data_IF_026852041845
#
_entry.id   IF_026852041845
#
_cell.length_a   1.000
_cell.length_b   1.000
_cell.length_c   1.000
_cell.angle_alpha   90.00
_cell.angle_beta   90.00
_cell.angle_gamma   90.00
#
_symmetry.space_group_name_H-M   'P 1'
#
loop_
_entity.id
_entity.type
_entity.pdbx_description
1 polymer ?
#
# COMPACT_ATOMS: atom_id res chain seq x y z
N UNK A 1 84.84 -93.94 15.11
CA UNK A 1 83.95 -94.72 15.67
C UNK A 1 83.56 -95.75 15.11
N UNK A 2 82.95 -95.72 14.15
CA UNK A 2 82.47 -96.62 13.18
C UNK A 2 83.74 -97.50 12.62
N UNK A 3 85.17 -96.72 12.16
CA UNK A 3 86.17 -97.61 11.53
C UNK A 3 87.09 -98.08 12.77
N UNK A 4 86.83 -97.96 14.22
CA UNK A 4 87.35 -98.32 15.76
C UNK A 4 86.78 -99.94 16.20
N UNK A 5 85.40 -99.40 15.45
CA UNK A 5 84.74 -100.62 15.98
C UNK A 5 85.65 -102.06 15.58
N UNK A 6 85.58 -101.95 13.85
CA UNK A 6 86.35 -103.08 13.57
C UNK A 6 87.79 -103.70 14.38
N UNK A 7 88.16 -103.15 15.11
CA UNK A 7 89.52 -103.39 15.75
C UNK A 7 88.88 -103.74 17.10
N UNK A 8 88.11 -102.97 17.94
CA UNK A 8 87.83 -103.11 18.88
C UNK A 8 86.49 -103.42 19.53
N UNK A 9 85.50 -104.58 19.24
CA UNK A 9 84.34 -104.63 19.49
C UNK A 9 84.23 -104.28 21.00
N UNK A 10 84.66 -103.74 21.75
CA UNK A 10 84.28 -103.44 23.21
C UNK A 10 83.75 -101.95 22.51
N UNK A 11 84.11 -101.57 21.92
CA UNK A 11 83.56 -100.03 21.55
C UNK A 11 81.68 -99.93 20.60
N UNK A 12 81.41 -100.81 20.33
CA UNK A 12 80.13 -101.02 19.80
C UNK A 12 78.94 -100.42 20.68
N UNK A 13 78.83 -100.50 21.75
CA UNK A 13 77.87 -100.13 23.14
C UNK A 13 77.78 -98.75 22.89
N UNK A 14 79.44 -98.12 22.63
CA UNK A 14 79.46 -96.76 22.65
C UNK A 14 78.83 -96.15 20.80
N UNK A 15 79.24 -97.04 20.34
CA UNK A 15 79.16 -96.45 18.43
C UNK A 15 77.36 -96.41 18.59
N UNK A 16 76.63 -97.44 19.09
CA UNK A 16 75.28 -97.26 19.17
C UNK A 16 74.43 -96.49 20.24
N UNK A 17 75.40 -96.19 21.10
CA UNK A 17 74.51 -94.93 21.90
C UNK A 17 75.21 -93.81 21.36
N UNK A 18 75.78 -93.06 20.51
CA UNK A 18 75.78 -92.14 19.48
C UNK A 18 75.14 -92.43 18.45
N UNK A 19 74.76 -93.57 17.84
CA UNK A 19 73.79 -93.34 16.65
C UNK A 19 72.54 -92.82 17.06
N UNK A 20 72.11 -93.48 18.51
CA UNK A 20 70.90 -93.30 19.18
C UNK A 20 70.56 -91.63 19.42
N UNK A 21 71.62 -91.05 20.10
CA UNK A 21 71.76 -89.60 20.25
C UNK A 21 72.24 -88.95 18.54
N UNK A 22 72.65 -89.29 17.40
CA UNK A 22 72.39 -88.41 16.19
C UNK A 22 71.02 -89.04 15.55
N UNK A 23 70.21 -90.01 15.78
CA UNK A 23 68.94 -90.25 15.69
C UNK A 23 68.24 -89.07 16.16
N UNK A 24 68.20 -88.55 17.49
CA UNK A 24 67.40 -87.77 18.44
C UNK A 24 67.51 -86.69 18.34
N UNK A 25 68.60 -86.19 17.67
CA UNK A 25 69.05 -84.39 17.35
C UNK A 25 68.36 -84.56 15.75
N UNK A 26 68.13 -85.41 14.71
CA UNK A 26 68.05 -85.63 13.85
C UNK A 26 66.43 -85.45 13.84
N UNK A 27 66.26 -86.45 14.75
CA UNK A 27 64.53 -86.61 14.89
C UNK A 27 63.96 -84.68 15.40
N UNK A 28 64.60 -84.33 16.73
CA UNK A 28 64.36 -82.76 17.18
C UNK A 28 64.60 -82.33 15.98
N UNK A 29 65.22 -81.78 15.15
CA UNK A 29 65.31 -80.94 14.13
C UNK A 29 64.28 -80.81 12.74
N UNK A 30 64.19 -82.58 12.76
CA UNK A 30 62.53 -82.49 11.76
C UNK A 30 61.55 -81.59 12.84
N UNK A 31 61.23 -81.92 14.28
CA UNK A 31 60.19 -81.55 14.68
C UNK A 31 59.80 -80.07 14.83
N UNK A 32 61.10 -79.31 15.15
CA UNK A 32 61.30 -77.47 14.77
C UNK A 32 61.30 -77.17 13.74
N UNK A 33 61.32 -77.71 12.47
CA UNK A 33 61.55 -77.29 11.09
C UNK A 33 59.93 -77.70 10.82
N UNK A 34 59.06 -78.45 11.51
CA UNK A 34 57.67 -78.68 11.22
C UNK A 34 56.76 -77.68 11.62
N UNK A 35 57.22 -77.19 13.45
CA UNK A 35 56.92 -76.41 14.23
C UNK A 35 56.70 -75.07 13.38
N UNK A 36 57.88 -74.82 12.61
CA UNK A 36 58.15 -74.01 11.90
C UNK A 36 57.57 -73.46 10.78
N UNK A 37 57.41 -74.59 9.89
CA UNK A 37 56.26 -75.02 9.09
C UNK A 37 54.80 -74.17 8.78
N UNK A 38 53.94 -75.22 10.30
CA UNK A 38 53.00 -74.47 10.56
C UNK A 38 52.75 -73.42 10.97
N UNK A 39 54.31 -72.44 11.24
CA UNK A 39 53.47 -70.98 11.82
C UNK A 39 53.26 -70.37 10.59
N UNK A 40 51.95 -70.37 10.07
CA UNK A 40 51.05 -69.17 9.19
C UNK A 40 51.58 -67.70 9.53
N UNK A 41 53.02 -67.19 10.03
CA UNK A 41 52.77 -65.68 9.91
C UNK A 41 52.94 -65.24 8.76
N UNK A 42 51.79 -64.54 8.10
CA UNK A 42 51.58 -63.56 7.33
C UNK A 42 51.86 -62.33 7.41
N UNK A 43 53.30 -61.75 7.06
CA UNK A 43 53.91 -60.59 7.37
C UNK A 43 53.50 -59.10 6.76
N UNK A 44 52.87 -59.76 5.76
CA UNK A 44 51.67 -58.58 5.20
C UNK A 44 50.49 -58.14 5.76
N UNK A 45 49.94 -59.11 5.80
CA UNK A 45 48.61 -59.25 6.57
C UNK A 45 48.56 -58.54 7.79
N UNK A 46 49.85 -58.95 8.51
CA UNK A 46 49.75 -58.09 9.43
C UNK A 46 50.36 -56.22 9.70
N UNK A 47 51.20 -55.80 8.84
CA UNK A 47 51.58 -54.94 8.31
C UNK A 47 50.09 -53.63 8.12
N UNK A 48 49.59 -54.75 7.18
CA UNK A 48 47.81 -54.30 6.98
C UNK A 48 46.93 -53.61 7.75
N UNK A 49 46.74 -54.83 8.62
CA UNK A 49 46.03 -55.00 9.99
C UNK A 49 46.57 -53.30 11.08
N UNK A 50 48.20 -53.46 11.01
CA UNK A 50 48.28 -52.28 11.97
C UNK A 50 48.40 -51.30 11.33
N UNK A 51 48.36 -51.27 9.99
CA UNK A 51 48.00 -49.44 9.28
C UNK A 51 46.71 -49.43 9.77
N UNK A 52 45.83 -50.72 9.59
CA UNK A 52 44.27 -50.13 9.73
C UNK A 52 43.75 -49.62 11.30
N UNK A 53 44.81 -50.34 11.89
CA UNK A 53 44.76 -50.13 13.50
C UNK A 53 45.22 -48.31 14.08
N UNK A 54 46.02 -48.20 13.41
CA UNK A 54 47.30 -46.65 13.58
C UNK A 54 46.05 -46.03 12.67
N UNK A 55 45.12 -46.07 11.71
CA UNK A 55 44.29 -45.52 10.98
C UNK A 55 42.94 -44.61 11.98
N UNK A 56 42.46 -46.04 12.40
CA UNK A 56 41.33 -45.75 13.32
C UNK A 56 41.50 -45.17 14.60
N UNK A 57 42.79 -45.47 15.26
CA UNK A 57 43.11 -45.15 16.51
C UNK A 57 43.51 -42.93 16.38
N UNK A 58 43.89 -42.91 15.16
CA UNK A 58 43.82 -41.65 14.37
C UNK A 58 42.51 -41.03 14.39
N UNK A 59 41.68 -41.28 13.02
CA UNK A 59 40.76 -40.63 13.97
C UNK A 59 39.74 -40.90 14.94
N UNK A 60 40.01 -41.16 16.26
CA UNK A 60 39.65 -41.66 17.00
C UNK A 60 40.13 -40.63 17.92
N UNK A 61 41.71 -40.04 18.00
CA UNK A 61 41.84 -39.24 19.01
C UNK A 61 41.26 -37.53 18.17
N UNK A 62 40.92 -37.66 16.96
CA UNK A 62 40.54 -36.19 16.47
C UNK A 62 39.04 -35.83 16.62
N UNK A 63 38.13 -36.91 16.55
CA UNK A 63 37.13 -37.17 16.56
C UNK A 63 36.43 -37.72 17.38
N UNK A 64 36.57 -38.34 18.47
CA UNK A 64 35.99 -39.12 19.64
C UNK A 64 37.08 -40.13 20.02
N UNK A 65 36.88 -40.34 21.54
CA UNK A 65 37.82 -41.26 21.87
C UNK A 65 37.34 -42.89 22.22
N UNK A 66 36.20 -42.92 21.04
CA UNK A 66 36.10 -44.34 20.77
C UNK A 66 35.60 -44.01 19.35
N UNK A 67 35.45 -45.52 18.72
CA UNK A 67 35.43 -45.42 17.11
C UNK A 67 33.62 -45.36 16.85
N UNK A 68 32.65 -45.60 17.65
CA UNK A 68 31.37 -45.08 17.75
C UNK A 68 31.24 -43.68 18.07
N UNK A 69 31.87 -42.85 18.87
CA UNK A 69 31.98 -41.84 19.41
C UNK A 69 32.12 -40.69 17.83
N UNK A 70 33.08 -41.08 17.49
CA UNK A 70 34.17 -40.31 15.90
C UNK A 70 32.59 -40.62 14.74
N UNK A 71 32.26 -41.99 14.84
CA UNK A 71 31.05 -41.68 13.88
C UNK A 71 29.74 -41.03 14.21
N UNK A 72 29.60 -41.29 15.27
CA UNK A 72 28.51 -40.01 15.81
C UNK A 72 28.60 -38.72 15.65
N UNK A 73 29.97 -38.11 15.72
CA UNK A 73 30.56 -37.02 15.45
C UNK A 73 30.25 -36.87 14.04
N UNK A 74 30.80 -37.61 12.83
CA UNK A 74 31.03 -37.54 11.43
C UNK A 74 29.13 -37.23 11.38
N UNK A 75 28.60 -38.08 11.64
CA UNK A 75 26.65 -38.41 11.42
C UNK A 75 26.09 -36.57 12.15
N UNK A 76 26.83 -36.45 12.71
CA UNK A 76 26.53 -35.05 13.39
C UNK A 76 26.74 -34.15 12.78
N UNK A 77 28.15 -33.72 12.48
CA UNK A 77 28.31 -32.77 11.39
C UNK A 77 28.37 -33.05 9.93
N UNK A 78 27.71 -33.94 9.12
CA UNK A 78 27.22 -34.26 8.16
C UNK A 78 25.31 -33.62 8.24
N UNK A 79 24.88 -33.93 9.76
CA UNK A 79 23.67 -33.25 9.55
C UNK A 79 23.66 -31.78 9.51
N UNK A 80 24.79 -31.39 10.42
CA UNK A 80 24.94 -29.75 11.00
C UNK A 80 25.60 -28.76 9.05
N UNK A 81 26.15 -29.79 8.23
CA UNK A 81 26.30 -29.08 7.07
C UNK A 81 24.81 -29.40 6.04
N UNK A 82 24.16 -30.00 5.94
CA UNK A 82 22.96 -30.55 4.99
C UNK A 82 21.80 -29.33 5.87
N UNK A 83 21.83 -29.11 6.84
CA UNK A 83 20.72 -28.26 7.78
C UNK A 83 21.77 -26.72 6.74
N UNK A 84 23.34 -26.47 6.79
CA UNK A 84 23.14 -25.02 6.85
C UNK A 84 23.34 -25.13 5.19
N UNK A 85 23.75 -26.56 4.06
CA UNK A 85 23.42 -25.61 2.97
C UNK A 85 21.79 -25.62 2.27
N UNK A 86 21.10 -26.70 2.94
CA UNK A 86 20.04 -26.14 2.59
C UNK A 86 19.17 -24.94 2.97
N UNK A 87 19.68 -24.19 4.17
CA UNK A 87 19.40 -22.91 4.09
C UNK A 87 19.69 -21.66 3.04
N UNK A 88 21.07 -21.91 3.03
CA UNK A 88 21.54 -21.03 1.46
C UNK A 88 20.87 -21.21 0.40
N UNK A 89 20.40 -22.20 0.59
CA UNK A 89 19.12 -22.50 -1.08
C UNK A 89 17.94 -22.01 -0.85
N UNK A 90 17.62 -21.86 1.00
CA UNK A 90 16.36 -21.64 1.28
C UNK A 90 16.71 -19.26 0.34
N UNK A 91 17.83 -19.49 0.95
CA UNK A 91 18.44 -17.70 0.83
C UNK A 91 17.78 -17.64 -0.71
N UNK A 92 18.58 -17.99 -1.76
CA UNK A 92 18.33 -17.97 -2.98
C UNK A 92 17.32 -17.71 -3.69
N UNK A 93 16.41 -19.22 -3.00
CA UNK A 93 15.50 -19.33 -3.30
C UNK A 93 14.03 -17.85 -2.64
N UNK A 94 14.53 -17.47 -1.41
CA UNK A 94 13.60 -16.28 -1.65
C UNK A 94 13.68 -14.82 -1.78
N UNK A 95 15.14 -15.16 -2.67
CA UNK A 95 15.61 -13.50 -3.15
C UNK A 95 15.10 -13.84 -5.14
N UNK A 96 14.48 -14.82 -5.13
CA UNK A 96 14.22 -14.88 -6.77
C UNK A 96 12.70 -14.99 -6.15
N UNK A 97 12.34 -15.11 -4.95
CA UNK A 97 10.78 -14.86 -4.67
C UNK A 97 10.34 -13.85 -4.54
N UNK A 98 11.36 -12.84 -3.63
CA UNK A 98 11.43 -11.27 -3.88
C UNK A 98 11.51 -10.35 -4.94
N UNK A 99 12.48 -10.93 -5.92
CA UNK A 99 12.53 -10.26 -6.91
C UNK A 99 11.60 -10.41 -8.00
N UNK A 100 10.58 -11.70 -8.18
CA UNK A 100 9.66 -12.07 -9.24
C UNK A 100 8.23 -10.96 -8.58
N UNK A 101 8.29 -11.00 -6.92
CA UNK A 101 6.97 -10.48 -6.33
C UNK A 101 7.09 -8.59 -6.97
N UNK A 102 8.46 -8.18 -6.84
CA UNK A 102 9.07 -6.55 -7.21
C UNK A 102 8.87 -6.43 -8.33
N UNK A 103 8.94 -7.68 -9.42
CA UNK A 103 8.66 -6.70 -10.85
C UNK A 103 7.04 -6.70 -11.08
N UNK A 104 6.17 -7.83 -10.82
CA UNK A 104 5.22 -8.00 -11.16
C UNK A 104 4.18 -6.78 -10.04
N UNK A 105 5.10 -6.19 -8.69
CA UNK A 105 4.40 -5.12 -8.27
C UNK A 105 4.99 -3.41 -9.07
N UNK A 106 5.91 -3.45 -9.73
CA UNK A 106 6.42 -2.77 -10.44
C UNK A 106 5.46 -2.82 -11.87
N UNK A 107 5.30 -3.58 -12.66
CA UNK A 107 4.57 -3.67 -13.32
C UNK A 107 2.83 -3.73 -13.45
N UNK A 108 2.49 -3.95 -12.28
CA UNK A 108 1.12 -3.49 -11.53
C UNK A 108 1.24 -2.16 -11.53
N UNK A 109 1.98 -1.18 -11.07
CA UNK A 109 2.35 0.03 -10.31
C UNK A 109 2.17 0.75 -11.59
N UNK A 110 3.16 0.33 -12.71
CA UNK A 110 2.73 1.07 -14.09
C UNK A 110 1.69 1.05 -14.81
N UNK A 111 0.96 0.34 -14.89
CA UNK A 111 -0.49 -0.19 -15.58
C UNK A 111 -1.00 1.37 -14.80
N UNK A 112 -1.14 1.01 -12.89
CA UNK A 112 -2.02 2.05 -12.61
C UNK A 112 -1.80 3.55 -12.72
N UNK A 113 -0.32 3.57 -12.80
CA UNK A 113 0.10 4.81 -13.43
C UNK A 113 -0.29 5.21 -14.31
N UNK A 114 -0.59 4.73 -15.44
CA UNK A 114 -0.94 4.97 -16.79
C UNK A 114 -2.58 5.14 -16.96
N UNK A 115 -3.40 4.22 -16.30
CA UNK A 115 -4.90 4.77 -15.94
C UNK A 115 -5.18 6.02 -15.48
N UNK A 116 -4.54 6.71 -14.37
CA UNK A 116 -4.26 7.55 -13.78
C UNK A 116 -3.88 8.85 -14.52
N UNK A 117 -2.64 8.35 -15.54
CA UNK A 117 -2.69 9.69 -16.34
C UNK A 117 -4.05 9.42 -17.58
N UNK A 118 -4.42 8.78 -17.99
CA UNK A 118 -5.39 8.95 -18.93
C UNK A 118 -6.58 9.59 -17.73
N UNK A 119 -7.07 9.08 -16.86
CA UNK A 119 -7.83 9.74 -15.99
C UNK A 119 -7.61 11.44 -15.29
N UNK A 120 -6.88 11.82 -15.14
CA UNK A 120 -6.40 12.93 -14.87
C UNK A 120 -6.45 14.21 -16.59
N UNK A 121 -5.72 13.55 -17.13
CA UNK A 121 -6.34 14.58 -18.60
C UNK A 121 -7.55 14.45 -19.04
N UNK A 122 -8.51 13.48 -19.33
CA UNK A 122 -9.55 13.29 -19.16
C UNK A 122 -10.46 14.41 -17.83
N UNK A 123 -10.25 14.54 -16.45
CA UNK A 123 -10.62 14.89 -15.70
C UNK A 123 -10.26 16.48 -15.98
N UNK A 124 -9.12 16.77 -16.00
CA UNK A 124 -8.77 18.25 -16.40
C UNK A 124 -9.44 18.84 -17.64
N UNK A 125 -9.69 18.32 -19.03
CA UNK A 125 -10.55 18.87 -20.03
C UNK A 125 -11.74 19.11 -19.41
N UNK A 126 -12.21 17.83 -18.74
CA UNK A 126 -13.98 18.11 -18.02
C UNK A 126 -14.10 19.30 -17.42
N UNK A 127 -12.75 19.22 -16.34
CA UNK A 127 -13.09 20.51 -15.45
C UNK A 127 -12.92 22.02 -16.15
N UNK A 128 -12.42 22.00 -16.59
CA UNK A 128 -11.77 23.70 -17.50
C UNK A 128 -13.23 23.69 -18.40
N UNK A 129 -14.05 22.49 -19.55
CA UNK A 129 -14.92 22.66 -19.98
C UNK A 129 -16.37 23.60 -18.81
N UNK A 130 -16.08 22.73 -17.72
CA UNK A 130 -16.89 23.24 -16.44
C UNK A 130 -16.81 24.47 -15.91
N UNK A 131 -15.66 25.15 -16.34
CA UNK A 131 -15.17 26.34 -15.69
C UNK A 131 -15.20 27.39 -16.53
N UNK A 132 -15.77 27.05 -17.84
CA UNK A 132 -15.49 28.79 -18.92
C UNK A 132 -16.82 29.25 -18.61
N UNK A 133 -17.88 28.54 -18.47
CA UNK A 133 -19.66 29.18 -18.39
C UNK A 133 -19.23 29.78 -16.78
N UNK A 134 -18.68 29.54 -16.07
CA UNK A 134 -18.04 30.24 -14.59
C UNK A 134 -16.88 31.41 -14.95
N UNK A 135 -17.17 32.02 -15.64
CA UNK A 135 -15.98 33.17 -15.84
C UNK A 135 -14.63 32.76 -15.45
N UNK A 136 -14.55 31.45 -15.20
CA UNK A 136 -13.37 31.01 -14.85
C UNK A 136 -12.24 30.18 -16.59
N UNK A 137 -12.38 30.85 -17.32
CA UNK A 137 -11.76 30.40 -18.48
C UNK A 137 -10.75 30.85 -18.80
N UNK A 138 -9.87 31.41 -17.73
CA UNK A 138 -8.50 31.42 -17.75
C UNK A 138 -7.32 30.51 -16.97
N UNK A 139 -8.03 29.78 -15.73
CA UNK A 139 -7.62 29.07 -14.97
C UNK A 139 -6.94 28.77 -15.66
N UNK A 140 -6.02 27.38 -14.83
CA UNK A 140 -5.12 26.44 -15.25
C UNK A 140 -5.27 25.55 -13.84
N UNK A 141 -5.83 24.40 -14.35
CA UNK A 141 -5.64 23.19 -13.47
C UNK A 141 -4.81 21.85 -14.33
N UNK A 142 -4.18 21.19 -13.34
CA UNK A 142 -3.54 20.28 -13.30
C UNK A 142 -3.25 19.10 -12.86
N UNK A 143 -3.71 18.13 -12.80
CA UNK A 143 -3.33 16.67 -12.04
C UNK A 143 -2.10 16.18 -11.83
N UNK A 144 -1.40 16.86 -10.88
CA UNK A 144 0.34 16.07 -11.14
C UNK A 144 0.03 14.93 -10.33
N UNK A 145 1.15 14.11 -11.23
CA UNK A 145 1.31 12.65 -10.64
C UNK A 145 2.79 12.65 -10.84
N UNK A 146 3.26 12.23 -9.53
CA UNK A 146 4.88 12.19 -9.63
C UNK A 146 5.13 10.44 -8.99
N UNK A 147 6.24 9.77 -9.40
CA UNK A 147 6.49 8.73 -8.79
C UNK A 147 7.42 8.54 -7.41
N UNK A 148 6.33 7.40 -6.73
CA UNK A 148 7.07 7.49 -5.00
C UNK A 148 7.15 5.97 -4.95
N UNK A 149 7.75 5.74 -4.05
CA UNK A 149 8.17 4.70 -3.06
C UNK A 149 6.67 4.02 -2.88
N UNK A 150 6.14 2.65 -3.60
CA UNK A 150 5.30 1.84 -3.85
C UNK A 150 4.67 2.00 -1.99
N UNK A 151 3.00 2.53 -1.93
CA UNK A 151 2.76 1.77 -0.93
C UNK A 151 1.11 1.30 -1.16
N UNK A 152 0.37 0.89 -0.16
CA UNK A 152 -1.19 -0.08 -0.56
C UNK A 152 -2.14 0.95 -1.49
N UNK A 153 -1.38 2.28 -1.89
CA UNK A 153 -2.20 3.16 -2.69
C UNK A 153 -1.67 3.35 -4.03
N UNK A 154 -0.56 2.37 -4.10
CA UNK A 154 0.41 2.11 -5.41
C UNK A 154 1.63 3.07 -5.46
N UNK A 155 2.32 3.40 -6.76
CA UNK A 155 3.73 4.01 -6.79
C UNK A 155 3.99 5.47 -7.34
N UNK A 156 2.07 6.25 -7.29
CA UNK A 156 2.05 7.68 -7.54
C UNK A 156 1.66 8.13 -6.53
N UNK A 157 2.25 9.34 -6.28
CA UNK A 157 1.85 10.96 -5.29
C UNK A 157 1.19 11.59 -6.78
N UNK A 158 0.06 11.60 -6.14
CA UNK A 158 -1.05 12.89 -7.25
C UNK A 158 -1.64 13.89 -6.29
N UNK A 159 -1.20 15.25 -6.87
CA UNK A 159 -0.93 16.58 -6.46
C UNK A 159 -2.37 17.12 -7.08
N UNK A 160 -3.39 18.09 -7.00
CA UNK A 160 -4.06 18.71 -7.82
C UNK A 160 -3.60 19.53 -7.60
N UNK A 161 -3.21 20.70 -8.84
CA UNK A 161 -2.31 21.63 -9.20
C UNK A 161 -3.69 23.10 -9.56
N UNK A 162 -3.16 24.15 -9.19
CA UNK A 162 -4.55 24.98 -9.44
C UNK A 162 -3.43 26.40 -9.72
N UNK A 163 -4.07 27.37 -10.87
CA UNK A 163 -3.58 28.53 -11.08
C UNK A 163 -4.82 29.53 -11.54
N UNK A 164 -5.79 30.47 -10.25
CA UNK A 164 -6.68 31.23 -10.55
C UNK A 164 -6.44 32.29 -11.58
N UNK A 165 -4.98 33.15 -11.75
CA UNK A 165 -4.89 33.91 -12.33
C UNK A 165 -3.76 33.88 -13.43
N UNK A 166 -3.97 34.20 -14.68
CA UNK A 166 -2.98 33.97 -15.92
C UNK A 166 -1.61 34.68 -15.49
N UNK A 167 -0.63 33.82 -15.72
CA UNK A 167 0.86 34.43 -15.52
C UNK A 167 0.87 34.31 -14.22
N UNK A 168 0.32 34.00 -12.96
CA UNK A 168 0.58 32.79 -11.53
C UNK A 168 1.25 31.38 -11.98
N UNK A 169 1.88 30.74 -11.64
CA UNK A 169 2.73 29.59 -11.07
C UNK A 169 1.18 28.63 -10.81
N UNK A 170 1.40 27.50 -11.24
CA UNK A 170 0.30 26.45 -10.66
C UNK A 170 0.98 25.98 -9.21
N UNK A 171 0.19 25.80 -8.49
CA UNK A 171 0.91 25.40 -6.81
C UNK A 171 -0.76 24.47 -6.35
N UNK A 172 -0.42 23.97 -5.63
CA UNK A 172 -1.20 22.94 -4.85
C UNK A 172 -2.94 23.81 -4.10
N UNK A 173 -4.07 23.11 -4.53
CA UNK A 173 -4.98 23.42 -4.44
C UNK A 173 -5.10 23.71 -2.69
N UNK A 174 -4.55 23.03 -2.05
CA UNK A 174 -4.30 23.16 -0.74
C UNK A 174 -3.53 24.42 -0.31
N UNK A 175 -2.71 25.42 -0.91
CA UNK A 175 -2.21 26.50 -0.57
C UNK A 175 -2.82 27.55 -1.46
N UNK A 176 -4.01 27.26 -2.05
CA UNK A 176 -4.70 28.51 -2.63
C UNK A 176 -5.87 28.62 -1.92
N UNK A 177 -5.48 29.99 -0.92
CA UNK A 177 -6.45 30.95 -0.76
C UNK A 177 -7.49 31.84 -1.74
N UNK A 178 -8.74 31.50 -1.87
CA UNK A 178 -9.40 32.51 -2.35
C UNK A 178 -11.30 32.25 -2.57
N UNK A 179 -11.83 32.67 -1.65
CA UNK A 179 -13.12 31.72 -1.11
C UNK A 179 -14.14 31.90 -2.27
N UNK A 180 -14.37 32.47 -3.00
CA UNK A 180 -15.42 32.56 -4.21
C UNK A 180 -15.24 32.11 -5.57
N UNK A 181 -13.82 31.98 -6.07
CA UNK A 181 -13.35 31.41 -7.13
C UNK A 181 -13.20 29.81 -6.35
N UNK A 182 -12.53 29.64 -5.45
CA UNK A 182 -12.67 27.89 -4.81
C UNK A 182 -13.79 27.09 -4.80
N UNK A 183 -15.05 28.19 -4.22
CA UNK A 183 -16.17 27.63 -4.35
C UNK A 183 -16.70 27.14 -5.97
N UNK A 184 -16.87 28.43 -6.27
CA UNK A 184 -17.13 27.91 -8.36
C UNK A 184 -16.49 26.45 -8.88
N UNK A 185 -14.73 26.86 -8.45
CA UNK A 185 -13.87 26.00 -8.59
C UNK A 185 -14.52 24.43 -8.10
N UNK A 186 -15.03 24.36 -6.95
CA UNK A 186 -15.19 23.25 -6.15
C UNK A 186 -16.49 22.89 -6.97
N UNK A 187 -17.42 23.77 -7.20
CA UNK A 187 -18.68 23.55 -7.82
C UNK A 187 -18.81 22.90 -9.10
N UNK A 188 -17.37 22.99 -10.01
CA UNK A 188 -17.26 22.76 -11.15
C UNK A 188 -16.84 21.16 -10.99
N UNK A 189 -16.20 21.28 -10.09
CA UNK A 189 -15.42 19.86 -9.71
C UNK A 189 -16.66 18.72 -9.34
N UNK A 190 -17.72 19.11 -8.53
CA UNK A 190 -18.75 18.41 -7.97
C UNK A 190 -19.69 18.06 -9.46
N UNK A 191 -19.63 18.92 -10.10
CA UNK A 191 -20.20 18.85 -11.13
C UNK A 191 -19.81 17.75 -12.21
N UNK A 192 -18.41 17.65 -12.11
CA UNK A 192 -17.78 16.83 -13.05
C UNK A 192 -17.85 15.07 -12.35
N UNK A 193 -18.52 15.22 -11.10
CA UNK A 193 -18.32 13.70 -10.10
C UNK A 193 -19.68 13.77 -10.43
N UNK A 194 -20.60 14.73 -10.44
CA UNK A 194 -22.32 14.57 -10.21
C UNK A 194 -22.52 13.15 -10.32
N UNK A 195 -21.87 12.25 -11.45
CA UNK A 195 -22.53 10.82 -11.62
C UNK A 195 -22.24 9.74 -10.62
N UNK A 196 -21.35 9.80 -10.56
CA UNK A 196 -20.27 8.98 -9.00
C UNK A 196 -20.24 9.19 -7.89
N UNK A 197 -20.93 10.03 -7.44
CA UNK A 197 -20.30 10.86 -6.27
C UNK A 197 -22.17 11.24 -5.81
N UNK A 198 -22.32 10.35 -4.71
CA UNK A 198 -23.96 10.32 -4.28
C UNK A 198 -23.45 11.11 -2.76
N UNK A 199 -22.98 13.10 -2.49
CA UNK A 199 -23.17 13.54 -1.15
C UNK A 199 -24.64 13.92 -1.22
N UNK A 200 -25.20 13.14 -0.02
CA UNK A 200 -26.74 13.35 0.61
C UNK A 200 -26.95 14.99 0.41
N UNK A 201 -25.88 15.67 1.20
CA UNK A 201 -26.11 17.09 1.12
C UNK A 201 -24.89 18.08 0.87
N UNK A 202 -25.35 19.03 0.03
CA UNK A 202 -23.87 19.76 -0.01
C UNK A 202 -24.40 21.46 0.94
N UNK A 203 -23.21 22.39 1.23
CA UNK A 203 -23.36 23.47 1.11
C UNK A 203 -22.60 24.52 0.50
N UNK A 204 -23.12 25.13 -0.30
CA UNK A 204 -22.32 26.65 -0.60
C UNK A 204 -22.69 27.85 -0.22
N UNK A 205 -21.37 28.45 0.18
CA UNK A 205 -21.55 30.23 0.68
C UNK A 205 -20.47 30.84 -0.12
N UNK A 206 -21.03 32.07 -0.68
CA UNK A 206 -20.46 32.76 -1.08
C UNK A 206 -20.00 32.58 -2.51
N UNK A 207 -20.89 31.61 -3.41
CA UNK A 207 -20.32 31.41 -4.53
C UNK A 207 -20.31 32.23 -5.64
N UNK A 208 -21.88 32.92 -5.26
CA UNK A 208 -22.55 34.13 -6.41
C UNK A 208 -21.53 35.34 -6.06
N UNK A 209 -20.43 35.47 -4.96
CA UNK A 209 -19.69 36.47 -5.09
C UNK A 209 -19.16 37.32 -5.98
N UNK A 210 -19.06 38.55 -6.71
CA UNK A 210 -17.95 39.03 -7.57
C UNK A 210 -18.89 38.89 -8.56
N UNK A 211 -20.06 37.92 -8.62
CA UNK A 211 -20.70 37.64 -9.97
C UNK A 211 -21.73 38.05 -10.74
N UNK A 212 -22.48 38.41 -11.87
CA UNK A 212 -23.50 39.13 -11.97
C UNK A 212 -23.94 38.54 -13.70
N UNK A 213 -25.03 38.29 -13.70
CA UNK A 213 -25.62 38.07 -15.23
C UNK A 213 -25.62 36.43 -15.64
N UNK A 214 -24.53 36.59 -16.85
CA UNK A 214 -24.82 35.23 -17.58
C UNK A 214 -23.87 34.41 -16.45
N UNK A 215 -23.07 34.78 -15.48
CA UNK A 215 -22.04 34.03 -14.59
C UNK A 215 -22.91 33.15 -13.64
N UNK A 216 -23.88 34.15 -13.09
CA UNK A 216 -24.78 34.29 -12.19
C UNK A 216 -25.82 32.78 -12.51
N UNK A 217 -26.27 33.01 -13.73
CA UNK A 217 -26.90 31.94 -14.29
C UNK A 217 -26.47 30.91 -14.42
N UNK A 218 -24.78 30.83 -14.82
CA UNK A 218 -24.56 29.72 -15.27
C UNK A 218 -24.24 28.86 -13.98
N UNK A 219 -23.88 29.60 -12.82
CA UNK A 219 -24.39 28.95 -11.64
C UNK A 219 -25.51 28.58 -11.23
N UNK A 220 -26.80 29.09 -11.39
CA UNK A 220 -27.97 28.87 -11.12
C UNK A 220 -28.44 27.30 -11.49
N UNK A 221 -27.61 27.39 -12.81
CA UNK A 221 -27.90 25.82 -13.35
C UNK A 221 -27.09 25.02 -13.24
N UNK A 222 -25.77 25.60 -12.63
CA UNK A 222 -25.05 24.40 -12.01
C UNK A 222 -25.40 23.65 -10.98
N UNK A 223 -25.89 24.47 -10.00
CA UNK A 223 -26.38 24.21 -8.67
C UNK A 223 -27.74 23.52 -8.65
N UNK A 224 -28.52 23.65 -9.69
CA UNK A 224 -29.47 22.55 -10.23
C UNK A 224 -29.72 21.72 -10.75
N UNK A 225 -28.47 21.69 -11.38
CA UNK A 225 -28.22 20.75 -12.28
C UNK A 225 -27.44 19.51 -11.11
N UNK A 226 -26.75 19.48 -9.94
CA UNK A 226 -26.18 18.91 -8.38
C UNK A 226 -27.62 18.69 -7.91
N UNK A 227 -28.34 19.53 -7.74
CA UNK A 227 -29.52 19.07 -6.71
C UNK A 227 -30.56 18.27 -7.10
N UNK A 228 -31.22 17.84 -8.80
CA UNK A 228 -31.07 16.57 -8.91
C UNK A 228 -31.01 15.36 -8.56
N UNK A 229 -29.42 15.04 -7.94
CA UNK A 229 -29.16 14.34 -7.17
C UNK A 229 -29.15 14.10 -5.74
N UNK A 230 -28.52 15.26 -5.27
CA UNK A 230 -28.12 15.93 -3.87
C UNK A 230 -28.87 16.82 -3.06
N UNK A 231 -29.00 16.80 -1.82
CA UNK A 231 -29.25 18.33 -1.39
C UNK A 231 -28.39 19.17 -1.47
N UNK A 232 -28.98 20.66 -2.15
CA UNK A 232 -27.90 21.63 -2.12
C UNK A 232 -28.40 22.69 -1.57
N UNK A 233 -27.67 23.38 -0.47
CA UNK A 233 -28.20 24.35 0.27
C UNK A 233 -26.86 25.40 -0.07
N UNK A 234 -27.64 26.50 -0.85
CA UNK A 234 -26.80 27.91 -1.30
C UNK A 234 -27.37 29.16 -0.25
N UNK A 235 -26.33 29.94 0.14
CA UNK A 235 -27.06 31.72 0.41
C UNK A 235 -26.07 32.17 -0.74
N UNK A 236 -27.39 32.98 -1.01
CA UNK A 236 -27.22 34.20 -1.97
C UNK A 236 -27.66 34.92 -1.87
N UNK A 237 -27.35 36.08 -2.05
CA UNK A 237 -27.98 37.55 -2.37
C UNK A 237 -28.74 37.87 -3.96
N UNK A 238 -28.11 36.72 -5.20
CA UNK A 238 -28.44 36.79 -6.43
C UNK A 238 -30.15 36.43 -6.65
N UNK A 239 -30.72 37.00 -7.34
CA UNK A 239 -32.26 36.98 -7.54
C UNK A 239 -32.56 35.37 -8.71
N UNK A 240 -31.07 35.50 -9.99
CA UNK A 240 -30.91 34.48 -10.70
C UNK A 240 -30.69 32.97 -10.01
N UNK A 241 -30.15 33.28 -8.90
CA UNK A 241 -29.63 31.63 -8.48
C UNK A 241 -30.74 31.53 -6.93
N UNK A 242 -31.37 32.38 -6.63
CA UNK A 242 -32.67 32.40 -5.47
C UNK A 242 -33.85 31.67 -7.02
N UNK A 243 -34.04 32.30 -7.68
CA UNK A 243 -35.26 31.93 -8.30
C UNK A 243 -34.77 30.05 -9.05
N UNK A 244 -34.06 29.94 -9.59
CA UNK A 244 -33.83 28.17 -9.69
C UNK A 244 -34.20 27.53 -8.48
N UNK A 245 -33.96 27.74 -7.62
CA UNK A 245 -33.98 27.34 -6.14
C UNK A 245 -35.47 26.07 -5.91
N UNK A 246 -35.42 25.30 -5.50
CA UNK A 246 -36.95 24.37 -5.49
C UNK A 246 -37.24 25.02 -4.36
N UNK A 247 -36.73 25.55 -2.77
CA UNK A 247 -37.57 25.91 -2.19
C UNK A 247 -36.53 27.12 -1.56
N UNK A 248 -36.83 28.51 -1.63
CA UNK A 248 -36.53 29.81 -1.46
C UNK A 248 -37.01 30.36 0.41
N UNK A 249 -35.93 30.23 0.91
CA UNK A 249 -35.80 30.46 2.61
C UNK A 249 -35.43 32.13 2.38
N UNK A 250 -35.99 33.23 3.06
CA UNK A 250 -35.73 34.28 3.45
C UNK A 250 -35.05 34.50 4.87
N UNK A 251 -33.79 34.89 5.19
CA UNK A 251 -33.23 35.40 6.36
C UNK A 251 -33.29 36.96 6.58
N UNK A 252 -34.25 37.08 7.54
CA UNK A 252 -34.24 38.69 7.79
C UNK A 252 -33.88 38.72 9.77
N UNK A 253 -33.70 40.65 9.81
CA UNK A 253 -33.37 40.22 11.84
C UNK A 253 -34.62 41.18 11.70
N UNK A 254 -34.93 40.50 12.71
CA UNK A 254 -35.75 41.32 13.95
C UNK A 254 -35.66 41.89 15.23
N UNK A 255 -36.31 42.45 15.63
CA UNK A 255 -35.69 43.24 17.10
C UNK A 255 -37.51 42.49 18.22
N UNK A 256 -36.76 41.93 19.10
CA UNK A 256 -37.51 41.45 19.94
C UNK A 256 -37.64 42.03 21.16
N UNK A 257 -38.45 42.69 22.09
CA UNK A 257 -38.77 42.95 23.23
C UNK A 257 -38.41 41.74 23.97
N UNK A 258 -37.03 41.91 25.03
CA UNK A 258 -37.00 41.04 25.93
C UNK A 258 -37.71 41.45 26.97
N UNK A 259 -38.83 40.44 27.55
CA UNK A 259 -39.57 41.10 28.63
C UNK A 259 -40.79 40.61 28.68
N UNK A 260 -41.41 39.23 28.81
CA UNK A 260 -42.48 38.25 29.43
C UNK A 260 -42.03 37.89 30.59
N UNK A 261 -41.36 38.30 31.69
CA UNK A 261 -41.37 37.50 33.15
C UNK A 261 -40.58 38.53 34.13
N UNK A 262 -40.09 39.30 33.53
CA UNK A 262 -39.54 40.36 34.96
C UNK A 262 -40.06 41.66 34.41
N UNK A 263 -41.14 42.30 35.81
CA UNK A 263 -41.72 43.46 35.82
C UNK A 263 -39.55 44.46 36.48
N UNK A 264 -38.86 45.14 35.45
CA UNK A 264 -37.97 45.73 35.46
C UNK A 264 -38.18 46.93 36.13
N UNK A 265 -38.14 47.38 37.20
CA UNK A 265 -39.05 49.08 37.89
C UNK A 265 -38.13 50.37 36.86
N UNK A 266 -37.59 50.22 36.22
CA UNK A 266 -37.44 51.32 35.26
C UNK A 266 -37.11 51.32 33.71
N UNK A 267 -38.47 51.33 33.44
CA UNK A 267 -39.07 52.04 31.61
C UNK A 267 -38.14 51.53 30.19
N UNK A 268 -36.71 50.85 30.45
CA UNK A 268 -36.31 50.17 29.57
C UNK A 268 -36.74 48.94 28.87
N UNK A 269 -37.17 48.48 27.96
CA UNK A 269 -37.34 47.07 27.56
C UNK A 269 -36.16 46.83 26.48
N UNK A 270 -35.37 45.86 26.90
CA UNK A 270 -34.08 45.93 26.53
C UNK A 270 -34.44 44.81 25.03
N UNK A 271 -34.34 45.64 23.73
CA UNK A 271 -34.70 45.18 22.69
C UNK A 271 -33.27 44.06 22.28
N UNK A 272 -33.30 42.79 21.62
CA UNK A 272 -33.05 42.03 20.66
C UNK A 272 -32.97 41.82 19.94
N UNK A 273 -32.23 42.06 19.01
CA UNK A 273 -31.86 41.51 17.76
C UNK A 273 -31.96 39.68 17.25
N UNK A 274 -32.61 39.26 17.08
CA UNK A 274 -32.69 38.29 16.43
C UNK A 274 -33.04 37.63 15.09
N UNK A 275 -32.54 36.24 14.48
CA UNK A 275 -32.30 35.77 13.06
C UNK A 275 -33.68 35.20 13.12
N UNK A 276 -34.58 35.10 11.77
CA UNK A 276 -35.65 34.32 11.74
C UNK A 276 -35.25 33.99 10.54
N UNK A 277 -35.62 32.68 9.67
CA UNK A 277 -35.40 32.27 8.99
C UNK A 277 -37.66 31.79 8.22
N UNK A 278 -37.72 32.17 7.27
CA UNK A 278 -39.39 32.03 6.83
C UNK A 278 -39.06 31.53 5.45
N UNK A 279 -39.86 30.50 5.10
CA UNK A 279 -39.80 29.47 4.08
C UNK A 279 -41.28 30.32 3.03
N UNK A 280 -40.54 30.57 1.56
CA UNK A 280 -41.48 31.62 0.94
C UNK A 280 -42.43 30.67 0.02
N UNK A 281 -42.98 29.70 0.48
CA UNK A 281 -43.51 28.78 -0.31
C UNK A 281 -44.69 29.27 -1.37
N UNK A 282 -44.96 30.55 -1.03
CA UNK A 282 -46.22 30.86 -1.93
C UNK A 282 -45.67 31.43 -2.87
N UNK A 283 -45.87 31.56 -4.24
CA UNK A 283 -45.38 32.16 -5.48
C UNK A 283 -45.19 33.72 -5.11
N UNK A 284 -46.27 33.79 -4.57
CA UNK A 284 -46.39 35.75 -4.52
C UNK A 284 -45.31 36.08 -3.85
N UNK A 285 -45.68 35.79 -2.57
CA UNK A 285 -44.04 36.31 -1.77
C UNK A 285 -42.64 35.71 -1.80
N UNK A 286 -42.53 34.79 -3.04
CA UNK A 286 -41.56 34.38 -3.04
C UNK A 286 -41.34 35.21 -4.54
N UNK A 287 -42.01 35.64 -5.38
CA UNK A 287 -42.27 36.62 -6.53
C UNK A 287 -41.63 38.35 -5.63
N UNK A 288 -41.85 38.73 -4.61
CA UNK A 288 -42.22 39.57 -3.87
C UNK A 288 -40.73 40.16 -3.44
N UNK A 289 -39.84 39.03 -2.80
CA UNK A 289 -38.41 38.88 -2.57
C UNK A 289 -37.60 38.56 -3.73
N UNK A 290 -37.76 37.86 -4.61
CA UNK A 290 -36.93 38.06 -5.62
C UNK A 290 -37.11 39.37 -6.51
N UNK A 291 -38.12 40.30 -6.76
CA UNK A 291 -38.10 41.66 -7.21
C UNK A 291 -37.51 43.15 -5.58
N UNK A 292 -37.35 42.37 -4.71
CA UNK A 292 -36.71 42.79 -3.68
C UNK A 292 -34.96 42.69 -3.85
N UNK A 293 -34.60 41.12 -3.90
CA UNK A 293 -33.86 40.82 -4.59
C UNK A 293 -33.03 42.16 -5.87
N UNK A 294 -33.44 41.91 -7.16
CA UNK A 294 -33.66 42.28 -8.31
C UNK A 294 -33.24 44.25 -7.81
N UNK A 295 -34.11 44.97 -7.19
CA UNK A 295 -34.59 46.10 -7.49
C UNK A 295 -34.23 47.12 -6.27
N UNK A 296 -34.24 46.16 -4.99
CA UNK A 296 -34.65 47.00 -3.81
C UNK A 296 -36.10 47.58 -2.89
N UNK A 297 -36.93 47.77 -4.25
CA UNK A 297 -38.07 48.08 -3.60
C UNK A 297 -39.02 47.40 -4.74
N UNK A 298 -39.99 47.00 -4.40
CA UNK A 298 -41.23 46.11 -5.43
C UNK A 298 -41.74 47.38 -6.46
N UNK A 299 -40.96 47.90 -7.50
CA UNK A 299 -41.50 48.59 -8.40
C UNK A 299 -42.26 47.95 -9.40
N UNK A 300 -43.09 48.23 -10.29
CA UNK A 300 -43.45 46.95 -11.57
C UNK A 300 -42.20 46.61 -11.90
N UNK A 301 -41.65 46.96 -12.62
CA UNK A 301 -40.58 46.45 -13.49
C UNK A 301 -39.65 45.29 -12.92
N UNK A 302 -39.56 45.06 -11.20
CA UNK A 302 -38.77 44.68 -10.59
C UNK A 302 -39.77 43.23 -10.42
N UNK A 303 -40.54 42.93 -10.28
CA UNK A 303 -41.80 42.34 -10.54
C UNK A 303 -42.06 41.63 -11.59
N UNK A 304 -41.93 41.78 -12.78
CA UNK A 304 -41.91 41.74 -13.96
C UNK A 304 -40.85 41.16 -14.19
N UNK A 305 -39.83 41.11 -13.89
CA UNK A 305 -38.46 40.70 -14.08
C UNK A 305 -38.06 39.38 -12.87
N UNK A 306 -38.96 39.64 -11.94
CA UNK A 306 -38.67 38.43 -10.74
C UNK A 306 -39.80 37.12 -11.64
N UNK A 307 -41.10 37.94 -12.10
CA UNK A 307 -41.63 36.93 -13.01
C UNK A 307 -41.12 35.88 -14.07
N UNK A 308 -40.54 36.41 -14.56
CA UNK A 308 -39.94 36.09 -15.86
C UNK A 308 -38.54 35.24 -15.04
N UNK A 309 -38.08 35.36 -14.43
CA UNK A 309 -37.33 34.86 -13.83
C UNK A 309 -37.57 32.94 -12.98
N UNK A 310 -38.84 32.81 -12.37
CA UNK A 310 -39.65 32.07 -11.87
C UNK A 310 -39.84 31.09 -13.50
N UNK A 311 -40.48 31.69 -14.43
CA UNK A 311 -41.04 31.29 -16.00
C UNK A 311 -40.06 30.30 -16.46
N UNK A 312 -38.69 31.51 -16.65
CA UNK A 312 -37.37 30.97 -16.60
C UNK A 312 -36.64 29.42 -16.43
N UNK A 313 -36.97 29.48 -14.76
CA UNK A 313 -36.47 28.35 -13.90
C UNK A 313 -37.27 27.17 -14.29
N UNK A 314 -38.67 27.61 -14.14
CA UNK A 314 -39.69 26.36 -14.51
C UNK A 314 -39.89 25.56 -15.73
N UNK A 315 -39.22 26.42 -16.86
CA UNK A 315 -39.03 25.73 -18.19
C UNK A 315 -37.87 24.67 -17.89
N UNK A 316 -37.07 25.21 -17.78
CA UNK A 316 -35.40 24.80 -17.33
C UNK A 316 -35.43 23.16 -16.48
N UNK A 317 -36.34 23.82 -15.44
CA UNK A 317 -36.68 21.99 -14.22
C UNK A 317 -37.52 20.72 -15.50
N UNK A 318 -38.20 21.74 -16.59
CA UNK A 318 -39.65 20.45 -17.47
C UNK A 318 -38.81 20.51 -18.41
N UNK A 319 -37.40 20.96 -19.06
CA UNK A 319 -36.44 20.63 -20.50
C UNK A 319 -35.61 19.27 -19.70
N UNK A 320 -35.20 19.21 -18.81
CA UNK A 320 -34.78 18.29 -18.01
C UNK A 320 -35.12 17.08 -17.61
N UNK A 321 -36.54 17.01 -17.88
CA UNK A 321 -37.42 15.37 -17.51
C UNK A 321 -37.50 14.89 -18.78
N UNK A 322 -36.88 15.19 -20.10
CA UNK A 322 -36.91 14.89 -21.40
C UNK A 322 -36.15 13.76 -22.04
#
# INVERSE_FOLDING_TARGET
LNDMVEYDTQLQPLLELVRDAQAAVMEVGRQINAYGDGLEADPQRLEEVEERVRELKQICRKYGPTLTEAIAYYQRIQGELAQLNDSEQSIESLEQQENACFEKLTQVSNQLTQLRSKAAANLESRLISELKPLAMEKVKFQVEILPTSPTAMGADKITFMFSPNPGEPLQPLTEIASGGEMSRFLLALKACFSQVDVAGTMVFDEIDVGVSGRVAQAIAEKLHQLSQRNQVLCVTHQPLVAAMADRHFRVDKQTINQGKGKKVNNGNVEQRTVVRVTALDNLTTRREELAQLAGGKSASDAIAFAESLLLQAANHRRGEQT
#
